data_IF_586714786664
#
_entry.id   IF_586714786664
#
_cell.length_a   1.000
_cell.length_b   1.000
_cell.length_c   1.000
_cell.angle_alpha   90.00
_cell.angle_beta   90.00
_cell.angle_gamma   90.00
#
_symmetry.space_group_name_H-M   'P 1'
#
loop_
_entity.id
_entity.type
_entity.pdbx_description
1 polymer ?
2 non-polymer ?
3 non-polymer ?
4 non-polymer ?
5 water ?
#
# COMPACT_ATOMS: atom_id res chain seq x y z
N UNK A 14 8.07 -3.89 31.00
CA UNK A 14 9.36 -3.50 30.45
C UNK A 14 10.24 -2.86 31.55
N UNK A 15 11.41 -3.43 31.81
CA UNK A 15 12.19 -3.09 33.01
C UNK A 15 12.89 -1.74 32.86
N UNK A 16 13.21 -1.12 34.00
CA UNK A 16 13.86 0.18 33.94
C UNK A 16 15.29 0.07 33.42
N UNK A 17 15.97 -1.03 33.70
CA UNK A 17 17.30 -1.24 33.14
C UNK A 17 17.24 -1.30 31.62
N UNK A 18 16.22 -1.96 31.07
CA UNK A 18 16.08 -2.04 29.62
C UNK A 18 15.81 -0.66 29.01
N UNK A 19 14.93 0.12 29.63
CA UNK A 19 14.65 1.47 29.14
C UNK A 19 15.91 2.32 29.14
N UNK A 20 16.68 2.25 30.22
CA UNK A 20 17.91 3.03 30.26
C UNK A 20 18.90 2.58 29.19
N UNK A 21 18.91 1.27 28.87
CA UNK A 21 19.78 0.81 27.79
C UNK A 21 19.32 1.35 26.44
N UNK A 22 18.00 1.43 26.22
CA UNK A 22 17.50 2.06 25.00
C UNK A 22 17.92 3.52 24.93
N UNK A 23 17.78 4.25 26.04
CA UNK A 23 18.15 5.66 26.07
C UNK A 23 19.63 5.84 25.82
N UNK A 24 20.46 4.89 26.28
CA UNK A 24 21.89 5.00 26.04
C UNK A 24 22.24 4.91 24.55
N UNK A 25 21.40 4.26 23.75
CA UNK A 25 21.65 4.15 22.31
C UNK A 25 21.19 5.40 21.56
N UNK A 26 19.93 5.80 21.77
CA UNK A 26 19.33 6.84 20.92
C UNK A 26 19.23 8.20 21.60
N UNK A 27 19.49 8.28 22.90
CA UNK A 27 19.30 9.54 23.59
C UNK A 27 17.98 9.61 24.31
N UNK A 28 17.98 10.19 25.51
CA UNK A 28 16.76 10.25 26.30
C UNK A 28 15.57 10.86 25.57
N UNK A 29 15.70 11.95 24.79
CA UNK A 29 14.51 12.49 24.10
C UNK A 29 13.86 11.52 23.13
N UNK A 30 14.58 10.49 22.69
CA UNK A 30 14.13 9.62 21.61
C UNK A 30 13.62 8.27 22.12
N UNK A 31 13.32 8.16 23.41
CA UNK A 31 12.68 6.98 23.99
C UNK A 31 11.48 7.46 24.79
N UNK A 32 10.31 6.85 24.59
CA UNK A 32 9.15 7.22 25.39
C UNK A 32 8.41 5.98 25.87
N UNK A 33 8.09 5.97 27.16
CA UNK A 33 7.15 4.99 27.73
C UNK A 33 5.84 5.64 28.17
N UNK A 34 5.58 6.88 27.78
CA UNK A 34 4.34 7.55 28.13
C UNK A 34 3.15 6.92 27.41
N UNK A 35 2.06 6.71 28.16
CA UNK A 35 0.87 6.06 27.64
C UNK A 35 0.36 6.70 26.35
N UNK A 36 0.22 8.03 26.35
CA UNK A 36 -0.34 8.71 25.19
C UNK A 36 0.54 8.51 23.96
N UNK A 37 1.86 8.54 24.14
CA UNK A 37 2.77 8.39 23.02
C UNK A 37 2.71 6.96 22.49
N UNK A 38 2.61 5.99 23.40
CA UNK A 38 2.48 4.60 22.96
C UNK A 38 1.17 4.35 22.25
N UNK A 39 0.08 4.93 22.75
CA UNK A 39 -1.23 4.75 22.10
C UNK A 39 -1.23 5.34 20.70
N UNK A 40 -0.54 6.47 20.51
CA UNK A 40 -0.44 7.09 19.19
C UNK A 40 0.27 6.19 18.19
N UNK A 41 1.12 5.29 18.69
CA UNK A 41 1.86 4.36 17.84
C UNK A 41 1.32 2.94 17.92
N UNK A 42 0.14 2.75 18.51
CA UNK A 42 -0.43 1.43 18.68
C UNK A 42 -1.45 1.04 17.62
N UNK A 43 -1.64 1.87 16.60
CA UNK A 43 -2.64 1.60 15.59
C UNK A 43 -2.20 2.25 14.30
N UNK A 44 -2.80 1.81 13.21
CA UNK A 44 -2.64 2.47 11.94
C UNK A 44 -3.99 3.06 11.53
N UNK A 45 -4.27 3.11 10.23
CA UNK A 45 -5.55 3.62 9.79
C UNK A 45 -6.63 2.54 9.73
N UNK A 46 -6.29 1.29 10.05
CA UNK A 46 -7.24 0.18 10.01
C UNK A 46 -8.17 0.22 11.22
N UNK A 47 -9.20 -0.61 11.15
CA UNK A 47 -10.10 -0.85 12.27
C UNK A 47 -9.48 -1.73 13.37
N UNK A 48 -8.30 -2.32 13.16
CA UNK A 48 -7.71 -3.17 14.18
C UNK A 48 -7.37 -2.38 15.43
N UNK A 49 -7.58 -2.98 16.60
CA UNK A 49 -7.30 -2.31 17.87
C UNK A 49 -5.89 -2.60 18.38
N UNK A 50 -5.75 -3.48 19.39
CA UNK A 50 -4.53 -3.85 20.13
C UNK A 50 -4.15 -2.91 21.27
N UNK A 51 -3.57 -3.52 22.30
CA UNK A 51 -2.78 -2.92 23.37
C UNK A 51 -1.68 -2.10 22.69
N UNK A 52 -1.19 -1.02 23.28
CA UNK A 52 -0.12 -0.22 22.63
C UNK A 52 1.24 -0.90 22.81
N UNK A 53 2.27 -0.46 22.09
CA UNK A 53 3.63 -0.95 22.40
C UNK A 53 4.03 -0.52 23.80
N UNK A 54 5.03 -1.20 24.36
CA UNK A 54 5.53 -0.85 25.68
C UNK A 54 6.44 0.38 25.68
N UNK A 55 7.01 0.72 24.53
CA UNK A 55 7.84 1.90 24.40
C UNK A 55 7.86 2.26 22.92
N UNK A 56 8.16 3.52 22.65
CA UNK A 56 8.45 4.01 21.30
C UNK A 56 9.86 4.59 21.29
N UNK A 57 10.64 4.23 20.27
CA UNK A 57 12.04 4.62 20.15
C UNK A 57 12.25 5.20 18.75
N UNK A 58 12.97 6.32 18.68
CA UNK A 58 13.30 7.00 17.42
C UNK A 58 14.81 6.93 17.18
N UNK A 59 15.32 5.91 16.50
CA UNK A 59 16.75 5.90 16.20
C UNK A 59 17.10 7.00 15.21
N UNK A 60 18.31 7.55 15.38
CA UNK A 60 18.75 8.70 14.58
C UNK A 60 19.65 8.34 13.41
N UNK A 61 20.16 7.12 13.35
CA UNK A 61 20.99 6.66 12.24
C UNK A 61 20.97 5.14 12.27
N UNK A 62 21.58 4.54 11.25
CA UNK A 62 21.46 3.09 11.07
C UNK A 62 22.20 2.34 12.18
N UNK A 63 23.35 2.87 12.64
CA UNK A 63 24.03 2.25 13.78
C UNK A 63 23.10 2.14 14.99
N UNK A 64 22.32 3.19 15.25
CA UNK A 64 21.36 3.13 16.34
C UNK A 64 20.24 2.14 16.07
N UNK A 65 19.77 2.02 14.82
CA UNK A 65 18.76 1.01 14.53
C UNK A 65 19.30 -0.37 14.85
N UNK A 66 20.53 -0.65 14.42
CA UNK A 66 21.15 -1.94 14.66
C UNK A 66 21.26 -2.22 16.16
N UNK A 67 21.72 -1.24 16.91
CA UNK A 67 21.91 -1.43 18.35
C UNK A 67 20.58 -1.56 19.10
N UNK A 68 19.53 -0.85 18.66
CA UNK A 68 18.23 -1.05 19.27
C UNK A 68 17.70 -2.44 18.95
N UNK A 69 17.83 -2.87 17.70
CA UNK A 69 17.36 -4.21 17.33
C UNK A 69 18.10 -5.29 18.15
N UNK A 70 19.41 -5.16 18.26
CA UNK A 70 20.19 -6.18 18.98
C UNK A 70 19.80 -6.20 20.46
N UNK A 71 19.61 -5.02 21.06
CA UNK A 71 19.17 -4.96 22.44
C UNK A 71 17.84 -5.67 22.65
N UNK A 72 16.85 -5.36 21.81
CA UNK A 72 15.54 -5.99 21.92
C UNK A 72 15.62 -7.49 21.67
N UNK A 73 16.30 -7.86 20.59
CA UNK A 73 16.31 -9.25 20.16
C UNK A 73 16.89 -10.12 21.26
N UNK A 74 18.05 -9.73 21.80
CA UNK A 74 18.72 -10.56 22.79
C UNK A 74 18.02 -10.54 24.13
N UNK A 75 17.14 -9.56 24.39
CA UNK A 75 16.37 -9.55 25.61
C UNK A 75 14.98 -10.14 25.46
N UNK A 76 14.65 -10.66 24.28
CA UNK A 76 13.35 -11.28 24.10
C UNK A 76 12.21 -10.29 24.02
N UNK A 77 12.47 -9.08 23.51
CA UNK A 77 11.48 -8.01 23.45
C UNK A 77 11.04 -7.87 21.99
N UNK A 78 9.76 -7.94 21.67
CA UNK A 78 9.34 -7.74 20.27
C UNK A 78 9.68 -6.37 19.73
N UNK A 79 9.92 -6.35 18.42
CA UNK A 79 10.25 -5.16 17.65
C UNK A 79 9.13 -4.90 16.67
N UNK A 80 8.59 -3.68 16.64
CA UNK A 80 7.57 -3.32 15.66
C UNK A 80 8.09 -2.12 14.86
N UNK A 81 8.51 -2.33 13.61
CA UNK A 81 8.91 -1.17 12.79
C UNK A 81 7.70 -0.30 12.50
N UNK A 82 7.92 1.01 12.51
CA UNK A 82 6.84 1.97 12.35
C UNK A 82 7.32 3.04 11.40
N UNK A 83 6.61 3.23 10.28
CA UNK A 83 6.93 4.31 9.36
C UNK A 83 6.05 5.51 9.62
N UNK A 84 5.07 5.70 8.74
CA UNK A 84 4.08 6.75 8.89
C UNK A 84 2.72 6.27 9.41
N UNK A 85 2.59 4.99 9.75
CA UNK A 85 1.38 4.50 10.38
C UNK A 85 0.13 4.60 9.53
N UNK A 86 0.27 4.56 8.20
CA UNK A 86 -0.88 4.66 7.29
C UNK A 86 -1.34 3.30 6.78
N UNK A 87 -0.74 2.21 7.25
CA UNK A 87 -1.19 0.90 6.82
C UNK A 87 -2.64 0.64 7.17
N UNK A 88 -3.22 -0.37 6.52
CA UNK A 88 -4.63 -0.67 6.73
C UNK A 88 -4.88 -2.12 7.13
N UNK A 89 -3.83 -2.83 7.58
CA UNK A 89 -4.03 -4.20 8.07
C UNK A 89 -3.46 -4.43 9.46
N UNK A 90 -3.22 -3.38 10.23
CA UNK A 90 -2.83 -3.59 11.62
C UNK A 90 -1.36 -3.95 11.77
N UNK A 91 -0.56 -3.61 10.76
CA UNK A 91 0.84 -4.02 10.80
C UNK A 91 1.60 -3.50 12.00
N UNK A 92 1.29 -2.28 12.45
CA UNK A 92 2.00 -1.72 13.60
C UNK A 92 1.34 -2.03 14.94
N UNK A 93 0.22 -2.75 14.94
CA UNK A 93 -0.44 -3.08 16.20
C UNK A 93 0.41 -4.00 17.06
N UNK A 94 0.65 -3.63 18.32
CA UNK A 94 1.60 -4.38 19.14
C UNK A 94 0.87 -5.51 19.87
N UNK A 95 0.54 -6.56 19.11
CA UNK A 95 -0.26 -7.65 19.66
C UNK A 95 0.44 -8.33 20.82
N UNK A 96 1.78 -8.28 20.85
CA UNK A 96 2.58 -8.89 21.92
C UNK A 96 3.42 -7.85 22.66
N UNK A 97 2.99 -6.59 22.66
CA UNK A 97 3.76 -5.53 23.27
C UNK A 97 5.09 -5.32 22.56
N UNK A 98 6.05 -4.80 23.31
CA UNK A 98 7.39 -4.63 22.79
C UNK A 98 7.73 -3.18 22.46
N UNK A 99 8.77 -3.04 21.66
CA UNK A 99 9.33 -1.73 21.31
C UNK A 99 8.92 -1.37 19.89
N UNK A 100 8.19 -0.25 19.75
CA UNK A 100 7.85 0.32 18.45
C UNK A 100 9.00 1.22 18.01
N UNK A 101 9.60 0.93 16.85
CA UNK A 101 10.74 1.69 16.36
C UNK A 101 10.21 2.64 15.29
N UNK A 102 10.03 3.90 15.64
CA UNK A 102 9.63 4.90 14.67
C UNK A 102 10.87 5.34 13.90
N UNK A 103 10.87 5.13 12.58
CA UNK A 103 12.05 5.30 11.78
C UNK A 103 12.13 6.66 11.09
N UNK A 104 11.20 7.58 11.39
CA UNK A 104 11.07 8.73 10.47
C UNK A 104 12.05 9.87 10.75
N UNK A 105 12.86 9.82 11.80
CA UNK A 105 13.87 10.85 11.93
C UNK A 105 15.04 10.64 10.99
N UNK A 106 15.16 9.45 10.40
CA UNK A 106 16.12 9.19 9.34
C UNK A 106 15.40 9.59 8.05
N UNK A 107 15.58 10.84 7.62
CA UNK A 107 14.70 11.43 6.61
C UNK A 107 15.45 11.99 5.41
N UNK A 108 16.64 11.47 5.12
CA UNK A 108 17.48 12.05 4.08
C UNK A 108 17.37 11.30 2.75
N UNK A 109 17.41 12.07 1.67
CA UNK A 109 17.55 11.56 0.31
C UNK A 109 19.03 11.58 -0.05
N UNK A 110 19.54 10.47 -0.57
CA UNK A 110 20.95 10.41 -0.96
C UNK A 110 21.11 9.71 -2.30
N UNK A 111 22.35 9.75 -2.79
CA UNK A 111 22.74 9.03 -4.00
C UNK A 111 21.75 9.27 -5.13
N UNK A 112 21.30 10.52 -5.27
CA UNK A 112 20.43 10.84 -6.40
C UNK A 112 21.27 10.71 -7.66
N UNK A 113 20.92 9.76 -8.52
CA UNK A 113 21.64 9.47 -9.74
C UNK A 113 20.66 9.65 -10.88
N UNK A 114 20.44 10.91 -11.28
CA UNK A 114 19.45 11.17 -12.33
C UNK A 114 19.83 10.50 -13.64
N UNK A 115 21.13 10.47 -13.99
CA UNK A 115 21.58 9.85 -15.23
C UNK A 115 21.32 8.35 -15.26
N UNK A 116 21.20 7.71 -14.10
CA UNK A 116 20.91 6.29 -13.98
C UNK A 116 19.47 6.02 -13.60
N UNK A 117 18.69 7.07 -13.37
CA UNK A 117 17.28 6.92 -13.01
C UNK A 117 17.13 6.23 -11.63
N UNK A 118 17.90 6.69 -10.64
CA UNK A 118 17.82 6.03 -9.33
C UNK A 118 18.11 7.01 -8.20
N UNK A 119 17.67 6.63 -7.00
CA UNK A 119 17.82 7.47 -5.82
C UNK A 119 17.71 6.56 -4.61
N UNK A 120 18.36 6.96 -3.50
CA UNK A 120 18.27 6.24 -2.23
C UNK A 120 17.56 7.12 -1.21
N UNK A 121 16.60 6.54 -0.48
CA UNK A 121 15.79 7.29 0.49
C UNK A 121 15.75 6.55 1.83
N UNK A 122 15.81 7.32 2.90
CA UNK A 122 15.65 6.85 4.28
C UNK A 122 14.18 6.82 4.65
N UNK A 123 13.81 6.18 5.77
CA UNK A 123 12.37 5.94 6.02
C UNK A 123 11.52 7.19 6.24
N UNK A 124 12.11 8.30 6.68
CA UNK A 124 11.34 9.53 6.85
C UNK A 124 10.94 10.23 5.56
N UNK A 125 11.48 9.80 4.42
CA UNK A 125 11.14 10.40 3.13
C UNK A 125 9.80 9.85 2.65
N UNK A 126 8.84 10.74 2.41
CA UNK A 126 7.59 10.36 1.77
C UNK A 126 7.70 10.57 0.25
N UNK A 127 6.74 10.01 -0.48
CA UNK A 127 6.71 10.21 -1.93
C UNK A 127 6.60 11.70 -2.27
N UNK A 128 5.72 12.42 -1.56
CA UNK A 128 5.62 13.88 -1.67
C UNK A 128 6.98 14.56 -1.55
N UNK A 129 7.70 14.24 -0.47
CA UNK A 129 9.01 14.83 -0.25
C UNK A 129 9.96 14.51 -1.39
N UNK A 130 9.95 13.25 -1.86
CA UNK A 130 10.86 12.88 -2.93
C UNK A 130 10.53 13.62 -4.22
N UNK A 131 9.26 13.67 -4.59
CA UNK A 131 8.91 14.31 -5.86
C UNK A 131 9.09 15.83 -5.80
N UNK A 132 8.89 16.43 -4.62
CA UNK A 132 9.26 17.83 -4.44
C UNK A 132 10.76 18.03 -4.68
N UNK A 133 11.58 17.13 -4.14
CA UNK A 133 13.02 17.22 -4.33
C UNK A 133 13.40 17.04 -5.80
N UNK A 134 12.55 16.40 -6.59
CA UNK A 134 12.84 16.05 -7.98
C UNK A 134 12.25 17.00 -9.01
N UNK A 135 11.47 18.01 -8.64
CA UNK A 135 10.97 18.88 -9.70
C UNK A 135 12.13 19.71 -10.27
N UNK A 136 12.07 19.96 -11.58
CA UNK A 136 13.11 20.55 -12.42
C UNK A 136 14.14 19.51 -12.82
N UNK A 137 14.05 18.28 -12.31
CA UNK A 137 14.93 17.21 -12.76
C UNK A 137 14.42 16.50 -14.00
N UNK A 138 13.13 16.62 -14.30
CA UNK A 138 12.53 15.84 -15.35
C UNK A 138 12.23 14.40 -14.96
N UNK A 139 12.46 14.04 -13.70
CA UNK A 139 12.19 12.70 -13.22
C UNK A 139 11.15 12.73 -12.11
N UNK A 140 10.53 11.57 -11.86
CA UNK A 140 9.56 11.47 -10.78
C UNK A 140 9.50 10.03 -10.31
N UNK A 141 8.97 9.84 -9.11
CA UNK A 141 8.70 8.50 -8.61
C UNK A 141 7.21 8.23 -8.68
N UNK A 142 6.77 7.17 -9.39
CA UNK A 142 5.35 7.05 -9.71
C UNK A 142 4.44 6.31 -8.72
N UNK A 143 4.96 5.42 -7.89
CA UNK A 143 4.05 4.58 -7.11
C UNK A 143 3.35 5.43 -6.07
N UNK A 144 2.02 5.52 -6.16
CA UNK A 144 1.25 6.56 -5.47
C UNK A 144 0.10 6.02 -4.63
N UNK A 145 0.37 5.44 -3.46
CA UNK A 145 -0.70 5.27 -2.47
C UNK A 145 -1.34 6.62 -2.18
N UNK A 146 -2.62 6.58 -1.84
CA UNK A 146 -3.32 7.83 -1.52
C UNK A 146 -2.75 8.57 -0.33
N UNK A 147 -2.19 7.85 0.64
CA UNK A 147 -1.65 8.49 1.83
C UNK A 147 -0.23 8.95 1.60
N UNK A 148 0.19 9.92 2.42
CA UNK A 148 1.54 10.48 2.41
C UNK A 148 2.47 9.55 3.17
N UNK A 149 2.77 8.41 2.55
CA UNK A 149 3.41 7.33 3.29
C UNK A 149 4.92 7.35 3.13
N UNK A 150 5.59 6.81 4.15
CA UNK A 150 7.02 6.52 4.06
C UNK A 150 7.32 5.60 2.87
N UNK A 151 8.32 5.97 2.06
CA UNK A 151 8.69 5.13 0.91
C UNK A 151 9.27 3.81 1.38
N UNK A 152 9.98 3.79 2.51
CA UNK A 152 10.46 2.52 3.03
C UNK A 152 9.31 1.68 3.56
N UNK A 153 8.29 2.32 4.13
CA UNK A 153 7.09 1.59 4.53
C UNK A 153 6.38 1.02 3.33
N UNK A 154 6.40 1.76 2.22
CA UNK A 154 5.80 1.28 0.98
C UNK A 154 6.55 0.06 0.45
N UNK A 155 7.88 0.07 0.56
CA UNK A 155 8.66 -1.13 0.22
C UNK A 155 8.31 -2.29 1.16
N UNK A 156 8.15 -2.00 2.45
CA UNK A 156 7.81 -3.06 3.41
C UNK A 156 6.45 -3.68 3.11
N UNK A 157 5.47 -2.88 2.67
CA UNK A 157 4.15 -3.48 2.44
C UNK A 157 3.97 -4.00 1.01
N UNK A 158 4.88 -3.71 0.09
CA UNK A 158 4.69 -4.13 -1.30
C UNK A 158 3.63 -3.28 -1.97
N UNK A 159 3.63 -1.99 -1.67
CA UNK A 159 2.55 -1.08 -2.08
C UNK A 159 2.44 -0.93 -3.61
N UNK A 160 1.24 -0.51 -4.03
CA UNK A 160 1.11 -0.05 -5.41
C UNK A 160 0.28 1.23 -5.40
N UNK A 161 -0.42 1.53 -6.48
CA UNK A 161 -1.24 2.72 -6.53
C UNK A 161 -1.81 2.93 -7.92
N UNK A 162 -2.42 4.11 -8.14
CA UNK A 162 -3.08 4.34 -9.43
C UNK A 162 -2.14 4.30 -10.62
N UNK A 163 -0.86 4.68 -10.44
CA UNK A 163 0.08 4.70 -11.54
C UNK A 163 0.68 3.32 -11.85
N UNK A 164 0.37 2.30 -11.05
CA UNK A 164 1.10 1.03 -11.18
C UNK A 164 0.79 0.30 -12.49
N UNK A 165 -0.42 0.47 -13.02
CA UNK A 165 -0.81 -0.19 -14.27
C UNK A 165 0.18 0.12 -15.39
N UNK A 166 0.79 1.30 -15.39
CA UNK A 166 1.78 1.69 -16.37
C UNK A 166 3.21 1.64 -15.85
N UNK A 167 3.44 2.10 -14.62
CA UNK A 167 4.80 2.33 -14.13
C UNK A 167 5.25 1.30 -13.10
N UNK A 168 4.41 0.34 -12.74
CA UNK A 168 4.82 -0.75 -11.87
C UNK A 168 4.52 -0.52 -10.39
N UNK A 169 4.64 -1.60 -9.62
CA UNK A 169 4.43 -1.56 -8.18
C UNK A 169 5.76 -1.27 -7.47
N UNK A 170 5.75 -1.31 -6.13
CA UNK A 170 7.02 -1.20 -5.42
C UNK A 170 7.95 -2.34 -5.81
N UNK A 171 7.41 -3.54 -5.99
CA UNK A 171 8.26 -4.68 -6.38
C UNK A 171 8.99 -4.40 -7.69
N UNK A 172 8.31 -3.70 -8.61
CA UNK A 172 8.93 -3.38 -9.89
C UNK A 172 9.94 -2.26 -9.76
N UNK A 173 9.81 -1.40 -8.76
CA UNK A 173 10.59 -0.17 -8.70
C UNK A 173 11.56 -0.10 -7.54
N UNK A 174 11.72 -1.18 -6.76
CA UNK A 174 12.73 -1.26 -5.71
C UNK A 174 13.91 -2.05 -6.24
N UNK A 175 15.07 -1.38 -6.32
CA UNK A 175 16.29 -1.93 -6.91
C UNK A 175 17.23 -2.47 -5.84
N UNK A 176 17.13 -1.99 -4.61
CA UNK A 176 18.02 -2.39 -3.54
C UNK A 176 17.35 -1.96 -2.24
N UNK A 177 17.68 -2.67 -1.15
CA UNK A 177 17.22 -2.34 0.19
C UNK A 177 18.37 -2.45 1.17
N UNK A 178 18.42 -1.51 2.11
CA UNK A 178 19.28 -1.62 3.28
C UNK A 178 18.40 -2.08 4.43
N UNK A 179 18.78 -3.20 5.05
CA UNK A 179 17.92 -3.85 6.03
C UNK A 179 18.74 -4.14 7.26
N UNK A 180 18.26 -3.71 8.42
CA UNK A 180 18.80 -4.17 9.70
C UNK A 180 18.05 -5.45 10.04
N UNK A 181 18.78 -6.56 10.05
CA UNK A 181 18.15 -7.84 10.40
C UNK A 181 17.80 -7.88 11.89
N UNK A 182 16.96 -8.84 12.29
CA UNK A 182 16.45 -8.85 13.68
C UNK A 182 17.54 -8.80 14.73
N UNK A 183 18.66 -9.48 14.53
CA UNK A 183 19.70 -9.46 15.56
C UNK A 183 20.68 -8.29 15.40
N UNK A 184 20.39 -7.33 14.50
CA UNK A 184 21.23 -6.16 14.35
C UNK A 184 22.17 -6.13 13.15
N UNK A 185 22.38 -7.26 12.46
CA UNK A 185 23.28 -7.26 11.32
C UNK A 185 22.74 -6.37 10.20
N UNK A 186 23.64 -5.77 9.43
CA UNK A 186 23.25 -4.88 8.34
C UNK A 186 23.40 -5.61 7.01
N UNK A 187 22.29 -5.71 6.28
CA UNK A 187 22.24 -6.34 4.95
C UNK A 187 21.91 -5.30 3.89
N UNK A 188 22.70 -5.28 2.84
CA UNK A 188 22.32 -4.58 1.62
C UNK A 188 21.90 -5.66 0.64
N UNK A 189 20.60 -5.72 0.33
CA UNK A 189 20.06 -6.94 -0.28
C UNK A 189 20.70 -7.22 -1.62
N UNK A 190 21.01 -6.18 -2.40
CA UNK A 190 21.68 -6.36 -3.68
C UNK A 190 23.15 -5.93 -3.64
N UNK A 191 23.68 -5.65 -2.46
CA UNK A 191 25.06 -5.21 -2.33
C UNK A 191 25.15 -3.73 -2.06
N UNK A 192 26.08 -3.32 -1.19
CA UNK A 192 26.15 -1.92 -0.76
C UNK A 192 26.45 -1.00 -1.92
N UNK A 193 25.54 -0.03 -2.14
CA UNK A 193 25.74 0.99 -3.15
C UNK A 193 25.34 0.58 -4.55
N UNK A 194 24.86 -0.64 -4.74
CA UNK A 194 24.62 -1.15 -6.08
C UNK A 194 23.28 -0.69 -6.63
N UNK A 195 23.26 -0.44 -7.92
CA UNK A 195 22.02 -0.08 -8.61
C UNK A 195 22.25 -0.42 -10.06
N UNK A 196 21.26 -1.08 -10.67
CA UNK A 196 21.40 -1.60 -12.02
C UNK A 196 20.01 -2.02 -12.51
N UNK A 197 19.92 -2.32 -13.81
CA UNK A 197 18.62 -2.63 -14.40
C UNK A 197 18.22 -4.08 -14.21
N UNK A 198 19.17 -5.00 -14.13
CA UNK A 198 18.84 -6.43 -14.01
C UNK A 198 20.06 -7.15 -13.47
N UNK A 199 19.80 -8.28 -12.80
CA UNK A 199 20.88 -9.13 -12.32
C UNK A 199 20.40 -10.55 -12.17
N UNK A 200 21.31 -11.48 -12.43
CA UNK A 200 21.13 -12.90 -12.12
C UNK A 200 22.12 -13.36 -11.06
N UNK A 201 22.69 -12.44 -10.30
CA UNK A 201 23.78 -12.79 -9.38
C UNK A 201 23.26 -13.36 -8.07
N UNK A 202 23.28 -14.69 -7.95
CA UNK A 202 22.86 -15.31 -6.69
C UNK A 202 21.34 -15.32 -6.62
N UNK A 203 20.83 -15.43 -5.39
CA UNK A 203 19.39 -15.38 -5.18
C UNK A 203 18.95 -13.94 -4.96
N UNK A 204 17.82 -13.57 -5.54
CA UNK A 204 17.38 -12.18 -5.43
C UNK A 204 16.86 -11.95 -4.02
N UNK A 205 17.65 -11.28 -3.19
CA UNK A 205 17.21 -11.01 -1.83
C UNK A 205 16.30 -9.80 -1.74
N UNK A 206 16.39 -8.87 -2.70
CA UNK A 206 15.58 -7.65 -2.62
C UNK A 206 14.10 -8.00 -2.64
N UNK A 207 13.71 -8.92 -3.52
CA UNK A 207 12.30 -9.27 -3.64
C UNK A 207 11.73 -9.95 -2.41
N UNK A 208 12.58 -10.62 -1.63
CA UNK A 208 12.12 -11.25 -0.40
C UNK A 208 11.70 -10.22 0.64
N UNK A 209 12.41 -9.10 0.70
CA UNK A 209 12.12 -8.12 1.73
C UNK A 209 11.04 -7.11 1.31
N UNK A 210 10.81 -6.93 0.01
CA UNK A 210 9.65 -6.16 -0.42
C UNK A 210 8.41 -6.96 -0.06
N UNK A 211 7.46 -6.32 0.63
CA UNK A 211 6.27 -7.01 1.07
C UNK A 211 6.45 -7.90 2.29
N UNK A 212 7.52 -7.70 3.06
CA UNK A 212 7.72 -8.48 4.27
C UNK A 212 7.10 -7.85 5.52
N UNK A 213 6.63 -6.59 5.43
CA UNK A 213 5.77 -5.97 6.45
C UNK A 213 6.47 -5.86 7.80
N UNK A 214 7.80 -5.78 7.83
CA UNK A 214 8.48 -5.65 9.10
C UNK A 214 8.63 -6.93 9.87
N UNK A 215 8.37 -8.08 9.24
CA UNK A 215 8.53 -9.37 9.91
C UNK A 215 9.85 -10.04 9.62
N UNK A 216 10.67 -9.49 8.74
CA UNK A 216 11.96 -10.10 8.39
C UNK A 216 13.13 -9.18 8.70
N UNK A 217 12.89 -7.94 9.10
CA UNK A 217 13.95 -6.98 9.34
C UNK A 217 13.42 -5.58 9.12
N UNK A 218 14.29 -4.61 9.38
CA UNK A 218 13.94 -3.18 9.38
C UNK A 218 14.58 -2.52 8.18
N UNK A 219 13.75 -2.00 7.26
CA UNK A 219 14.29 -1.33 6.09
C UNK A 219 14.74 0.07 6.48
N UNK A 220 16.03 0.34 6.35
CA UNK A 220 16.57 1.64 6.73
C UNK A 220 16.95 2.48 5.53
N UNK A 221 16.98 1.90 4.33
CA UNK A 221 16.97 2.72 3.11
C UNK A 221 16.43 1.89 1.98
N UNK A 222 15.86 2.56 0.98
CA UNK A 222 15.39 1.93 -0.24
C UNK A 222 16.02 2.62 -1.44
N UNK A 223 16.55 1.82 -2.37
CA UNK A 223 17.00 2.34 -3.67
C UNK A 223 15.87 2.20 -4.67
N UNK A 224 15.42 3.33 -5.22
CA UNK A 224 14.22 3.39 -6.05
C UNK A 224 14.55 3.70 -7.50
N UNK A 225 13.80 3.07 -8.40
CA UNK A 225 13.80 3.42 -9.81
C UNK A 225 12.99 4.69 -10.04
N UNK A 226 13.61 5.67 -10.68
CA UNK A 226 12.91 6.88 -11.10
C UNK A 226 12.51 6.75 -12.56
N UNK A 227 11.53 7.56 -12.94
CA UNK A 227 10.99 7.54 -14.30
C UNK A 227 11.00 8.92 -14.92
N UNK A 228 11.10 9.00 -16.24
CA UNK A 228 10.98 10.31 -16.90
C UNK A 228 9.57 10.86 -16.77
N UNK A 229 9.49 12.16 -16.55
CA UNK A 229 8.18 12.80 -16.54
C UNK A 229 7.55 12.67 -17.92
N UNK A 230 6.23 12.49 -18.00
CA UNK A 230 5.60 12.35 -19.31
C UNK A 230 5.66 13.64 -20.10
N UNK A 231 5.80 13.50 -21.43
CA UNK A 231 5.84 14.66 -22.31
C UNK A 231 4.58 15.49 -22.17
N UNK A 232 3.43 14.83 -22.19
CA UNK A 232 2.15 15.51 -22.03
C UNK A 232 1.21 14.56 -21.31
N UNK A 233 0.23 15.16 -20.63
CA UNK A 233 -0.72 14.44 -19.78
C UNK A 233 -2.14 14.92 -20.06
N UNK A 234 -3.06 13.98 -20.13
CA UNK A 234 -4.49 14.25 -20.28
C UNK A 234 -5.23 13.36 -19.30
N UNK A 235 -6.14 13.93 -18.53
CA UNK A 235 -6.96 13.16 -17.61
C UNK A 235 -8.43 13.37 -17.94
N UNK A 236 -9.25 12.37 -17.62
CA UNK A 236 -10.66 12.47 -17.93
C UNK A 236 -11.44 11.57 -17.00
N UNK A 237 -12.74 11.83 -16.90
CA UNK A 237 -13.63 10.88 -16.25
C UNK A 237 -14.66 10.42 -17.28
N UNK A 238 -15.19 9.23 -17.06
CA UNK A 238 -16.14 8.64 -17.99
C UNK A 238 -17.20 7.88 -17.18
N UNK A 239 -18.46 8.29 -17.35
CA UNK A 239 -19.58 7.74 -16.59
C UNK A 239 -20.26 6.62 -17.39
N UNK A 240 -20.67 5.58 -16.70
CA UNK A 240 -21.20 4.37 -17.33
C UNK A 240 -22.59 4.05 -16.79
N UNK A 241 -23.39 3.30 -17.56
CA UNK A 241 -24.72 2.93 -17.08
C UNK A 241 -24.70 1.88 -16.01
N UNK A 242 -23.61 1.12 -15.87
CA UNK A 242 -23.57 0.01 -14.95
C UNK A 242 -22.13 -0.30 -14.59
N UNK A 243 -21.98 -1.04 -13.49
CA UNK A 243 -20.67 -1.58 -13.11
C UNK A 243 -20.15 -2.49 -14.21
N UNK A 244 -20.99 -3.40 -14.69
CA UNK A 244 -20.61 -4.29 -15.78
C UNK A 244 -20.00 -3.52 -16.95
N UNK A 245 -20.65 -2.42 -17.36
CA UNK A 245 -20.17 -1.68 -18.51
C UNK A 245 -18.81 -1.04 -18.24
N UNK A 246 -18.59 -0.55 -17.02
CA UNK A 246 -17.32 0.10 -16.73
C UNK A 246 -16.19 -0.92 -16.68
N UNK A 247 -16.45 -2.08 -16.09
CA UNK A 247 -15.40 -3.09 -15.93
C UNK A 247 -15.13 -3.80 -17.26
N UNK A 248 -16.17 -4.08 -18.06
CA UNK A 248 -15.93 -4.60 -19.40
C UNK A 248 -15.06 -3.65 -20.21
N UNK A 249 -15.35 -2.34 -20.14
CA UNK A 249 -14.51 -1.36 -20.81
C UNK A 249 -13.05 -1.49 -20.37
N UNK A 250 -12.86 -1.60 -19.06
CA UNK A 250 -11.51 -1.76 -18.52
C UNK A 250 -10.82 -2.98 -19.10
N UNK A 251 -11.48 -4.14 -19.02
CA UNK A 251 -10.87 -5.36 -19.54
C UNK A 251 -10.53 -5.21 -21.02
N UNK A 252 -11.43 -4.58 -21.78
CA UNK A 252 -11.19 -4.45 -23.21
C UNK A 252 -10.10 -3.43 -23.52
N UNK A 253 -9.96 -2.38 -22.70
CA UNK A 253 -8.84 -1.45 -22.87
C UNK A 253 -7.51 -2.17 -22.65
N UNK A 254 -7.45 -3.02 -21.61
CA UNK A 254 -6.22 -3.76 -21.34
C UNK A 254 -5.94 -4.78 -22.44
N UNK A 255 -6.98 -5.47 -22.91
CA UNK A 255 -6.74 -6.47 -23.94
C UNK A 255 -6.36 -5.86 -25.28
N UNK A 256 -6.76 -4.61 -25.51
CA UNK A 256 -6.34 -3.85 -26.68
C UNK A 256 -4.95 -3.25 -26.51
N UNK A 257 -4.32 -3.45 -25.35
CA UNK A 257 -2.95 -3.03 -25.09
C UNK A 257 -2.77 -1.51 -25.16
N UNK A 258 -3.81 -0.74 -24.85
CA UNK A 258 -3.67 0.69 -24.72
C UNK A 258 -2.82 0.98 -23.49
N UNK A 259 -1.69 1.69 -23.61
CA UNK A 259 -0.80 1.92 -22.46
C UNK A 259 -1.29 3.06 -21.55
N UNK A 260 -2.51 2.93 -21.04
CA UNK A 260 -3.09 3.94 -20.15
C UNK A 260 -2.18 4.15 -18.95
N UNK A 261 -2.09 5.39 -18.49
CA UNK A 261 -1.27 5.68 -17.33
C UNK A 261 -2.02 5.40 -16.03
N UNK A 262 -3.32 5.69 -16.00
CA UNK A 262 -4.17 5.45 -14.85
C UNK A 262 -5.53 5.00 -15.35
N UNK A 263 -6.09 3.98 -14.70
CA UNK A 263 -7.49 3.60 -14.97
C UNK A 263 -8.09 3.12 -13.66
N UNK A 264 -8.85 4.01 -13.02
CA UNK A 264 -9.39 3.80 -11.68
C UNK A 264 -10.91 3.71 -11.75
N UNK A 265 -11.45 2.72 -11.05
CA UNK A 265 -12.90 2.53 -10.99
C UNK A 265 -13.46 3.06 -9.68
N UNK A 266 -14.62 3.75 -9.78
CA UNK A 266 -15.41 4.14 -8.63
C UNK A 266 -16.83 3.71 -8.91
N UNK A 267 -17.47 3.00 -7.96
CA UNK A 267 -18.89 2.74 -8.19
C UNK A 267 -19.68 4.00 -7.86
N UNK A 268 -21.01 3.94 -8.02
CA UNK A 268 -21.80 5.13 -7.79
C UNK A 268 -21.70 5.60 -6.34
N UNK A 269 -21.67 4.66 -5.39
CA UNK A 269 -21.50 5.02 -3.98
C UNK A 269 -20.19 5.77 -3.77
N UNK A 270 -19.08 5.21 -4.26
CA UNK A 270 -17.78 5.88 -4.15
C UNK A 270 -17.80 7.25 -4.81
N UNK A 271 -18.38 7.34 -6.01
CA UNK A 271 -18.44 8.63 -6.71
C UNK A 271 -19.15 9.68 -5.87
N UNK A 272 -20.33 9.32 -5.36
CA UNK A 272 -21.08 10.25 -4.52
C UNK A 272 -20.27 10.65 -3.29
N UNK A 273 -19.65 9.69 -2.62
CA UNK A 273 -18.83 10.01 -1.45
C UNK A 273 -17.69 10.96 -1.80
N UNK A 274 -17.00 10.72 -2.93
CA UNK A 274 -15.92 11.61 -3.34
C UNK A 274 -16.45 12.99 -3.70
N UNK A 275 -17.60 13.04 -4.37
CA UNK A 275 -18.27 14.32 -4.63
C UNK A 275 -18.48 15.10 -3.35
N UNK A 276 -19.03 14.43 -2.32
CA UNK A 276 -19.37 15.12 -1.08
C UNK A 276 -18.13 15.51 -0.28
N UNK A 277 -17.03 14.79 -0.46
CA UNK A 277 -15.85 15.00 0.36
C UNK A 277 -14.83 15.92 -0.28
N UNK A 278 -14.89 16.12 -1.60
CA UNK A 278 -13.89 16.87 -2.32
C UNK A 278 -14.49 17.96 -3.18
N UNK A 279 -15.81 18.15 -3.15
CA UNK A 279 -16.48 19.16 -3.96
C UNK A 279 -16.23 18.93 -5.46
N UNK A 280 -15.98 17.68 -5.85
CA UNK A 280 -16.18 17.30 -7.23
C UNK A 280 -17.67 17.26 -7.53
N UNK A 281 -18.01 17.35 -8.82
CA UNK A 281 -19.41 17.32 -9.24
C UNK A 281 -19.59 16.36 -10.41
N UNK A 282 -18.97 15.18 -10.33
CA UNK A 282 -19.15 14.19 -11.37
C UNK A 282 -20.55 13.59 -11.28
N UNK A 283 -21.13 13.20 -12.41
CA UNK A 283 -22.38 12.43 -12.38
C UNK A 283 -22.23 11.22 -11.47
N UNK A 284 -23.25 10.97 -10.65
CA UNK A 284 -23.23 9.85 -9.70
C UNK A 284 -23.58 8.59 -10.49
N UNK A 285 -22.55 7.79 -10.77
CA UNK A 285 -22.60 6.67 -11.69
C UNK A 285 -21.31 5.90 -11.53
N UNK A 286 -21.29 4.62 -11.91
CA UNK A 286 -20.01 3.92 -11.99
C UNK A 286 -19.13 4.64 -13.00
N UNK A 287 -17.89 4.93 -12.59
CA UNK A 287 -17.08 5.91 -13.29
C UNK A 287 -15.67 5.38 -13.42
N UNK A 288 -15.04 5.66 -14.55
CA UNK A 288 -13.60 5.49 -14.69
C UNK A 288 -12.94 6.86 -14.65
N UNK A 289 -11.91 6.98 -13.81
CA UNK A 289 -10.95 8.07 -13.85
C UNK A 289 -9.80 7.59 -14.71
N UNK A 290 -9.46 8.34 -15.75
CA UNK A 290 -8.46 7.91 -16.71
C UNK A 290 -7.36 8.95 -16.81
N UNK A 291 -6.14 8.49 -17.09
CA UNK A 291 -5.07 9.42 -17.42
C UNK A 291 -4.19 8.80 -18.50
N UNK A 292 -3.71 9.63 -19.41
CA UNK A 292 -2.94 9.21 -20.56
C UNK A 292 -1.65 10.02 -20.61
N UNK A 293 -0.54 9.34 -20.91
CA UNK A 293 0.77 9.96 -21.03
C UNK A 293 1.32 9.73 -22.43
N UNK A 294 1.92 10.76 -23.00
CA UNK A 294 2.63 10.60 -24.26
C UNK A 294 2.88 11.95 -24.91
N UNK A 295 3.28 11.88 -26.17
CA UNK A 295 3.31 13.04 -27.03
C UNK A 295 1.89 13.33 -27.54
N UNK A 296 1.72 14.48 -28.19
CA UNK A 296 0.40 14.82 -28.73
C UNK A 296 -0.06 13.79 -29.74
N UNK A 297 0.85 13.26 -30.55
CA UNK A 297 0.48 12.22 -31.51
C UNK A 297 0.04 10.94 -30.80
N UNK A 298 0.85 10.47 -29.85
CA UNK A 298 0.48 9.23 -29.16
C UNK A 298 -0.74 9.42 -28.29
N UNK A 299 -0.90 10.60 -27.68
CA UNK A 299 -2.08 10.86 -26.86
C UNK A 299 -3.36 10.79 -27.69
N UNK A 300 -3.36 11.42 -28.87
CA UNK A 300 -4.56 11.40 -29.71
C UNK A 300 -4.89 9.98 -30.16
N UNK A 301 -3.86 9.18 -30.43
CA UNK A 301 -4.10 7.79 -30.78
C UNK A 301 -4.69 7.02 -29.61
N UNK A 302 -4.09 7.15 -28.42
CA UNK A 302 -4.61 6.42 -27.27
C UNK A 302 -6.04 6.83 -26.96
N UNK A 303 -6.33 8.13 -27.04
CA UNK A 303 -7.65 8.64 -26.69
C UNK A 303 -8.73 8.07 -27.61
N UNK A 304 -8.47 8.04 -28.92
CA UNK A 304 -9.56 7.63 -29.79
C UNK A 304 -9.80 6.13 -29.71
N UNK A 305 -8.74 5.33 -29.51
CA UNK A 305 -8.94 3.90 -29.31
C UNK A 305 -9.63 3.62 -27.97
N UNK A 306 -9.30 4.40 -26.94
CA UNK A 306 -9.94 4.19 -25.64
C UNK A 306 -11.38 4.71 -25.65
N UNK A 307 -11.63 5.84 -26.29
CA UNK A 307 -13.01 6.34 -26.39
C UNK A 307 -13.87 5.38 -27.20
N UNK A 308 -13.30 4.76 -28.24
CA UNK A 308 -14.07 3.79 -29.02
C UNK A 308 -14.54 2.63 -28.16
N UNK A 309 -13.68 2.17 -27.25
CA UNK A 309 -14.05 1.03 -26.41
C UNK A 309 -15.06 1.45 -25.35
N UNK A 310 -14.85 2.60 -24.70
CA UNK A 310 -15.81 3.02 -23.69
C UNK A 310 -17.17 3.30 -24.32
N UNK A 311 -17.19 3.85 -25.54
CA UNK A 311 -18.46 4.10 -26.23
C UNK A 311 -19.20 2.81 -26.50
N UNK A 312 -18.47 1.76 -26.92
CA UNK A 312 -19.04 0.42 -27.11
C UNK A 312 -19.84 -0.03 -25.90
N UNK A 313 -19.41 0.36 -24.70
CA UNK A 313 -20.03 -0.08 -23.46
C UNK A 313 -20.86 1.01 -22.81
N UNK A 314 -21.28 2.01 -23.59
CA UNK A 314 -22.18 3.04 -23.08
C UNK A 314 -21.52 4.13 -22.29
N UNK A 315 -20.20 4.25 -22.34
CA UNK A 315 -19.54 5.31 -21.62
C UNK A 315 -19.89 6.68 -22.19
N UNK A 316 -19.94 7.67 -21.31
CA UNK A 316 -20.12 9.05 -21.69
C UNK A 316 -18.94 9.57 -22.48
N UNK A 317 -19.17 10.64 -23.24
CA UNK A 317 -18.05 11.41 -23.77
C UNK A 317 -17.16 11.82 -22.60
N UNK A 318 -15.85 11.76 -22.82
CA UNK A 318 -14.91 12.02 -21.74
C UNK A 318 -15.10 13.43 -21.20
N UNK A 319 -15.21 13.52 -19.87
CA UNK A 319 -15.19 14.81 -19.18
C UNK A 319 -13.74 15.15 -18.85
N UNK A 320 -13.15 16.06 -19.61
CA UNK A 320 -11.72 16.28 -19.59
C UNK A 320 -11.27 17.00 -18.32
N UNK A 324 -3.63 22.14 -15.55
CA UNK A 324 -2.87 21.60 -14.43
C UNK A 324 -3.76 21.41 -13.22
N UNK A 325 -4.57 22.42 -12.92
CA UNK A 325 -5.19 22.47 -11.60
C UNK A 325 -6.32 21.45 -11.45
N UNK A 326 -7.08 21.15 -12.52
CA UNK A 326 -8.27 20.35 -12.29
C UNK A 326 -7.91 18.87 -12.13
N UNK A 327 -6.89 18.39 -12.88
CA UNK A 327 -6.47 17.00 -12.67
C UNK A 327 -5.91 16.81 -11.26
N UNK A 328 -5.21 17.82 -10.74
CA UNK A 328 -4.71 17.69 -9.38
C UNK A 328 -5.85 17.49 -8.41
N UNK A 329 -6.96 18.23 -8.61
CA UNK A 329 -8.15 18.02 -7.79
C UNK A 329 -8.76 16.65 -8.03
N UNK A 330 -8.76 16.20 -9.29
CA UNK A 330 -9.31 14.88 -9.61
C UNK A 330 -8.59 13.78 -8.83
N UNK A 331 -7.27 13.74 -8.95
CA UNK A 331 -6.51 12.66 -8.32
C UNK A 331 -6.38 12.84 -6.81
N UNK A 332 -6.44 14.09 -6.31
CA UNK A 332 -6.49 14.26 -4.86
C UNK A 332 -7.79 13.69 -4.29
N UNK A 333 -8.91 13.90 -4.99
CA UNK A 333 -10.15 13.27 -4.55
C UNK A 333 -10.04 11.76 -4.56
N UNK A 334 -9.44 11.19 -5.62
CA UNK A 334 -9.25 9.75 -5.69
C UNK A 334 -8.36 9.28 -4.55
N UNK A 335 -7.24 9.97 -4.33
CA UNK A 335 -6.31 9.57 -3.27
C UNK A 335 -6.97 9.64 -1.90
N UNK A 336 -8.00 10.48 -1.74
CA UNK A 336 -8.68 10.60 -0.45
C UNK A 336 -9.97 9.78 -0.38
N UNK A 337 -10.20 8.88 -1.34
CA UNK A 337 -11.39 8.05 -1.33
C UNK A 337 -11.59 7.33 0.01
N UNK A 338 -10.50 6.87 0.62
CA UNK A 338 -10.61 6.23 1.92
C UNK A 338 -11.32 7.13 2.93
N UNK A 339 -10.93 8.41 2.97
CA UNK A 339 -11.55 9.33 3.91
C UNK A 339 -12.94 9.76 3.46
N UNK A 340 -13.15 9.83 2.14
CA UNK A 340 -14.49 10.12 1.62
C UNK A 340 -15.48 9.04 2.04
N UNK A 341 -15.05 7.77 1.98
CA UNK A 341 -15.88 6.67 2.43
C UNK A 341 -16.17 6.78 3.93
N UNK A 342 -15.14 7.04 4.74
CA UNK A 342 -15.36 7.16 6.19
C UNK A 342 -16.34 8.29 6.50
N UNK A 343 -16.29 9.38 5.73
CA UNK A 343 -17.17 10.53 5.93
C UNK A 343 -18.64 10.18 5.69
N UNK A 344 -18.94 9.04 5.08
CA UNK A 344 -20.34 8.65 4.89
C UNK A 344 -21.01 8.35 6.21
N UNK A 345 -20.24 7.95 7.22
CA UNK A 345 -20.78 7.61 8.54
C UNK A 345 -19.79 8.07 9.59
N UNK A 346 -19.86 9.33 10.00
CA UNK A 346 -18.88 9.86 10.96
C UNK A 346 -18.85 9.05 12.25
N UNK A 347 -17.64 8.85 12.77
CA UNK A 347 -17.43 8.00 13.92
C UNK A 347 -17.09 6.56 13.60
N UNK A 348 -17.31 6.12 12.36
CA UNK A 348 -17.03 4.74 12.01
C UNK A 348 -15.55 4.60 11.62
N UNK A 349 -15.08 3.37 11.66
CA UNK A 349 -13.81 2.97 11.09
C UNK A 349 -14.06 2.19 9.81
N UNK A 350 -12.99 1.76 9.14
CA UNK A 350 -13.18 1.11 7.86
C UNK A 350 -12.25 -0.09 7.76
N UNK A 351 -12.68 -1.07 6.95
CA UNK A 351 -11.85 -2.19 6.54
C UNK A 351 -11.94 -2.32 5.03
N UNK A 352 -10.79 -2.42 4.37
CA UNK A 352 -10.75 -2.54 2.92
C UNK A 352 -10.38 -3.96 2.52
N UNK A 353 -11.10 -4.48 1.53
CA UNK A 353 -10.64 -5.65 0.80
C UNK A 353 -9.68 -5.22 -0.30
N UNK A 354 -9.03 -6.19 -0.92
CA UNK A 354 -7.93 -5.86 -1.81
C UNK A 354 -7.63 -7.01 -2.77
N UNK A 355 -8.65 -7.75 -3.19
CA UNK A 355 -8.38 -8.91 -4.04
C UNK A 355 -7.84 -8.47 -5.40
N UNK A 356 -7.09 -9.37 -6.03
CA UNK A 356 -6.60 -9.15 -7.37
C UNK A 356 -6.75 -10.46 -8.13
N UNK A 357 -7.45 -10.43 -9.26
CA UNK A 357 -7.86 -11.64 -9.98
C UNK A 357 -7.34 -11.55 -11.41
N UNK A 358 -7.28 -12.67 -12.13
CA UNK A 358 -7.02 -12.61 -13.58
C UNK A 358 -8.00 -11.64 -14.20
N UNK A 359 -7.52 -10.81 -15.13
CA UNK A 359 -8.34 -9.66 -15.54
C UNK A 359 -9.66 -10.11 -16.16
N UNK A 360 -9.67 -11.26 -16.84
CA UNK A 360 -10.91 -11.66 -17.51
C UNK A 360 -12.00 -12.00 -16.49
N UNK A 361 -11.63 -12.30 -15.25
CA UNK A 361 -12.59 -12.60 -14.18
C UNK A 361 -12.98 -11.36 -13.37
N UNK A 362 -12.41 -10.21 -13.68
CA UNK A 362 -12.72 -9.00 -12.92
C UNK A 362 -14.17 -8.58 -13.07
N UNK A 363 -14.78 -8.60 -14.27
CA UNK A 363 -16.22 -8.29 -14.35
C UNK A 363 -17.07 -9.13 -13.41
N UNK A 364 -16.89 -10.45 -13.43
CA UNK A 364 -17.72 -11.32 -12.58
C UNK A 364 -17.64 -10.91 -11.13
N UNK A 365 -16.42 -10.80 -10.59
CA UNK A 365 -16.29 -10.58 -9.16
C UNK A 365 -16.66 -9.15 -8.76
N UNK A 366 -16.37 -8.13 -9.58
CA UNK A 366 -16.86 -6.79 -9.22
C UNK A 366 -18.38 -6.71 -9.26
N UNK A 367 -19.00 -7.28 -10.29
CA UNK A 367 -20.47 -7.19 -10.35
C UNK A 367 -21.08 -7.97 -9.19
N UNK A 368 -20.52 -9.15 -8.89
CA UNK A 368 -20.97 -9.92 -7.75
C UNK A 368 -20.78 -9.17 -6.43
N UNK A 369 -19.66 -8.44 -6.30
CA UNK A 369 -19.42 -7.69 -5.07
C UNK A 369 -20.44 -6.56 -4.93
N UNK A 370 -20.74 -5.90 -6.05
CA UNK A 370 -21.78 -4.87 -6.03
C UNK A 370 -23.11 -5.46 -5.60
N UNK A 371 -23.51 -6.59 -6.20
CA UNK A 371 -24.78 -7.21 -5.82
C UNK A 371 -24.79 -7.62 -4.36
N UNK A 372 -23.66 -8.12 -3.86
CA UNK A 372 -23.61 -8.56 -2.47
C UNK A 372 -23.64 -7.40 -1.50
N UNK A 373 -23.02 -6.27 -1.86
CA UNK A 373 -23.11 -5.08 -1.01
C UNK A 373 -24.55 -4.59 -0.94
N UNK A 374 -25.24 -4.56 -2.08
CA UNK A 374 -26.65 -4.16 -2.10
C UNK A 374 -27.50 -5.06 -1.23
N UNK A 375 -27.33 -6.38 -1.35
CA UNK A 375 -28.18 -7.33 -0.62
C UNK A 375 -27.92 -7.34 0.87
N UNK A 376 -26.90 -6.63 1.35
CA UNK A 376 -26.51 -6.65 2.75
C UNK A 376 -26.87 -5.34 3.44
N UNK A 377 -26.81 -5.35 4.77
CA UNK A 377 -27.02 -4.13 5.54
C UNK A 377 -25.76 -3.29 5.67
N UNK A 378 -24.66 -3.68 5.05
CA UNK A 378 -23.42 -2.98 5.25
C UNK A 378 -23.30 -1.80 4.28
N UNK A 379 -22.58 -0.77 4.73
CA UNK A 379 -22.24 0.35 3.87
C UNK A 379 -20.87 0.08 3.27
N UNK A 380 -20.82 -0.03 1.95
CA UNK A 380 -19.57 -0.28 1.26
C UNK A 380 -19.45 0.60 0.05
N UNK A 381 -18.25 1.10 -0.18
CA UNK A 381 -17.92 1.84 -1.39
C UNK A 381 -16.88 1.05 -2.15
N UNK A 382 -16.96 1.06 -3.47
CA UNK A 382 -16.04 0.29 -4.31
C UNK A 382 -15.14 1.24 -5.10
N UNK A 383 -13.83 0.99 -5.03
CA UNK A 383 -12.87 1.84 -5.73
C UNK A 383 -11.66 0.97 -6.05
N UNK A 384 -10.97 1.27 -7.15
CA UNK A 384 -9.57 0.86 -7.19
C UNK A 384 -8.98 0.57 -8.55
N UNK A 385 -7.84 -0.12 -8.47
CA UNK A 385 -6.84 -0.23 -9.54
C UNK A 385 -7.21 -1.39 -10.47
N UNK A 386 -8.31 -1.18 -11.19
CA UNK A 386 -8.85 -2.23 -12.04
C UNK A 386 -7.97 -2.51 -13.25
N UNK A 387 -7.06 -1.60 -13.62
CA UNK A 387 -6.06 -1.91 -14.62
C UNK A 387 -5.17 -3.07 -14.24
N UNK A 388 -5.02 -3.32 -12.93
CA UNK A 388 -4.27 -4.46 -12.41
C UNK A 388 -5.15 -5.67 -12.11
N UNK A 389 -6.45 -5.60 -12.40
CA UNK A 389 -7.34 -6.65 -11.96
C UNK A 389 -7.60 -6.61 -10.46
N UNK A 390 -7.50 -5.44 -9.85
CA UNK A 390 -7.50 -5.23 -8.41
C UNK A 390 -8.59 -4.22 -8.08
N UNK A 391 -9.22 -4.38 -6.92
CA UNK A 391 -10.16 -3.37 -6.44
C UNK A 391 -10.29 -3.45 -4.92
N UNK A 392 -10.83 -2.38 -4.34
CA UNK A 392 -11.09 -2.31 -2.91
C UNK A 392 -12.59 -2.18 -2.68
N UNK A 393 -13.14 -3.02 -1.80
CA UNK A 393 -14.40 -2.77 -1.11
C UNK A 393 -14.08 -2.12 0.23
N UNK A 394 -14.46 -0.86 0.40
CA UNK A 394 -14.22 -0.18 1.66
C UNK A 394 -15.50 -0.30 2.49
N UNK A 395 -15.43 -1.10 3.55
CA UNK A 395 -16.58 -1.42 4.38
C UNK A 395 -16.51 -0.64 5.69
N UNK A 396 -17.58 0.06 6.01
CA UNK A 396 -17.62 0.86 7.23
C UNK A 396 -18.08 0.03 8.42
N UNK A 397 -17.48 0.30 9.58
CA UNK A 397 -17.78 -0.43 10.81
C UNK A 397 -17.96 0.57 11.94
N UNK A 398 -19.05 0.42 12.69
CA UNK A 398 -19.21 1.16 13.93
C UNK A 398 -18.28 0.54 14.98
N UNK A 399 -17.37 1.32 15.57
CA UNK A 399 -16.39 0.73 16.52
C UNK A 399 -17.03 0.07 17.73
N UNK A 400 -18.29 0.35 18.04
CA UNK A 400 -18.95 -0.24 19.19
C UNK A 400 -20.00 -1.30 18.82
N UNK A 401 -20.27 -1.50 17.53
CA UNK A 401 -21.27 -2.46 17.08
C UNK A 401 -20.56 -3.77 16.74
N UNK A 402 -20.55 -4.69 17.70
CA UNK A 402 -19.85 -5.96 17.51
C UNK A 402 -20.51 -6.83 16.45
N UNK A 403 -21.84 -6.74 16.31
CA UNK A 403 -22.52 -7.49 15.25
C UNK A 403 -22.03 -7.05 13.88
N UNK A 404 -22.00 -5.74 13.64
CA UNK A 404 -21.59 -5.22 12.34
C UNK A 404 -20.14 -5.56 12.02
N UNK A 405 -19.25 -5.46 13.00
CA UNK A 405 -17.86 -5.80 12.75
C UNK A 405 -17.70 -7.28 12.43
N UNK A 406 -18.48 -8.14 13.07
CA UNK A 406 -18.52 -9.55 12.69
C UNK A 406 -18.97 -9.73 11.25
N UNK A 407 -19.93 -8.88 10.80
CA UNK A 407 -20.53 -9.16 9.51
C UNK A 407 -19.63 -8.63 8.38
N UNK A 408 -18.90 -7.55 8.69
CA UNK A 408 -17.90 -7.00 7.78
C UNK A 408 -16.76 -7.99 7.57
N UNK A 409 -16.28 -8.59 8.67
CA UNK A 409 -15.15 -9.48 8.51
C UNK A 409 -15.58 -10.73 7.76
N UNK A 410 -16.83 -11.18 7.97
CA UNK A 410 -17.36 -12.30 7.19
C UNK A 410 -17.52 -11.93 5.73
N UNK A 411 -17.98 -10.70 5.45
CA UNK A 411 -18.06 -10.24 4.07
C UNK A 411 -16.69 -10.23 3.40
N UNK A 412 -15.70 -9.68 4.10
CA UNK A 412 -14.34 -9.60 3.56
C UNK A 412 -13.77 -10.98 3.25
N UNK A 413 -14.01 -11.95 4.14
CA UNK A 413 -13.42 -13.26 3.92
C UNK A 413 -14.15 -14.02 2.83
N UNK A 414 -15.48 -13.85 2.71
CA UNK A 414 -16.17 -14.42 1.56
C UNK A 414 -15.66 -13.86 0.24
N UNK A 415 -15.46 -12.53 0.18
CA UNK A 415 -14.91 -11.93 -1.03
C UNK A 415 -13.52 -12.47 -1.31
N UNK A 416 -12.67 -12.51 -0.29
CA UNK A 416 -11.33 -13.07 -0.47
C UNK A 416 -11.36 -14.49 -1.01
N UNK A 417 -12.24 -15.32 -0.45
CA UNK A 417 -12.30 -16.70 -0.91
C UNK A 417 -12.85 -16.82 -2.31
N UNK A 418 -13.79 -15.94 -2.70
CA UNK A 418 -14.23 -15.92 -4.09
C UNK A 418 -13.06 -15.58 -5.03
N UNK A 419 -12.24 -14.61 -4.66
CA UNK A 419 -11.08 -14.28 -5.49
C UNK A 419 -10.10 -15.46 -5.58
N UNK A 420 -9.88 -16.17 -4.47
CA UNK A 420 -9.03 -17.34 -4.52
C UNK A 420 -9.62 -18.42 -5.43
N UNK A 421 -10.95 -18.56 -5.42
CA UNK A 421 -11.59 -19.53 -6.29
C UNK A 421 -11.36 -19.21 -7.77
N UNK A 422 -11.17 -17.93 -8.09
CA UNK A 422 -10.96 -17.47 -9.46
C UNK A 422 -9.49 -17.46 -9.86
N UNK A 423 -8.60 -18.03 -9.03
CA UNK A 423 -7.18 -18.07 -9.34
C UNK A 423 -6.40 -16.84 -8.92
N UNK A 424 -7.00 -15.95 -8.14
CA UNK A 424 -6.38 -14.69 -7.79
C UNK A 424 -5.72 -14.72 -6.42
N UNK A 425 -5.47 -13.53 -5.90
CA UNK A 425 -4.80 -13.34 -4.63
C UNK A 425 -5.68 -12.50 -3.71
N UNK A 426 -5.53 -12.74 -2.41
CA UNK A 426 -6.33 -12.03 -1.42
C UNK A 426 -5.87 -10.60 -1.19
N UNK A 427 -4.65 -10.24 -1.61
CA UNK A 427 -4.24 -8.84 -1.49
C UNK A 427 -3.32 -8.45 -2.65
N UNK A 428 -3.71 -7.41 -3.37
CA UNK A 428 -2.88 -6.92 -4.45
C UNK A 428 -1.78 -5.97 -3.99
N UNK A 429 -1.96 -5.29 -2.86
CA UNK A 429 -1.00 -4.27 -2.45
C UNK A 429 -0.96 -3.96 -0.94
N UNK A 430 -2.09 -4.10 -0.23
CA UNK A 430 -2.14 -3.66 1.18
C UNK A 430 -1.33 -4.56 2.10
N UNK A 431 -1.27 -5.84 1.80
CA UNK A 431 -0.62 -6.80 2.67
C UNK A 431 -1.60 -7.61 3.49
N UNK A 432 -1.02 -8.40 4.38
CA UNK A 432 -1.72 -9.39 5.21
C UNK A 432 -1.97 -8.87 6.61
N UNK A 433 -0.95 -8.30 7.24
CA UNK A 433 -1.02 -7.84 8.62
C UNK A 433 -1.72 -8.81 9.54
N UNK A 434 -2.73 -8.32 10.24
CA UNK A 434 -3.57 -9.12 11.12
C UNK A 434 -4.79 -9.69 10.41
N UNK A 435 -5.21 -9.10 9.31
CA UNK A 435 -6.54 -9.39 8.75
C UNK A 435 -6.65 -10.57 7.81
N UNK A 436 -5.59 -10.90 7.08
CA UNK A 436 -5.71 -11.88 6.01
C UNK A 436 -4.85 -13.11 6.24
N UNK A 437 -4.50 -13.43 7.49
CA UNK A 437 -3.58 -14.55 7.72
C UNK A 437 -4.20 -15.88 7.33
N UNK A 438 -5.50 -16.06 7.59
CA UNK A 438 -6.15 -17.31 7.20
C UNK A 438 -6.27 -17.41 5.69
N UNK A 439 -6.63 -16.31 5.02
CA UNK A 439 -6.71 -16.31 3.57
C UNK A 439 -5.36 -16.67 2.95
N UNK A 440 -4.25 -16.17 3.53
CA UNK A 440 -2.93 -16.49 2.99
C UNK A 440 -2.67 -17.98 3.06
N UNK A 441 -2.99 -18.61 4.20
CA UNK A 441 -2.84 -20.05 4.30
C UNK A 441 -3.60 -20.78 3.19
N UNK A 442 -4.82 -20.35 2.90
CA UNK A 442 -5.58 -20.98 1.81
C UNK A 442 -4.93 -20.69 0.46
N UNK A 443 -4.41 -19.48 0.28
CA UNK A 443 -3.89 -19.06 -1.02
C UNK A 443 -2.67 -19.87 -1.44
N UNK A 444 -1.73 -20.13 -0.53
CA UNK A 444 -0.48 -20.78 -0.92
C UNK A 444 -0.34 -22.21 -0.41
N UNK A 445 -1.23 -22.67 0.48
CA UNK A 445 -1.27 -24.07 0.83
C UNK A 445 -0.18 -24.46 1.81
N UNK A 446 -0.18 -25.72 2.23
CA UNK A 446 0.73 -26.12 3.31
C UNK A 446 2.21 -25.97 2.98
N UNK A 447 2.61 -26.28 1.74
CA UNK A 447 4.04 -26.20 1.43
C UNK A 447 4.45 -24.73 1.26
N UNK A 448 3.55 -23.92 0.72
CA UNK A 448 3.81 -22.48 0.66
C UNK A 448 3.94 -21.87 2.04
N UNK A 449 3.04 -22.24 2.95
CA UNK A 449 3.12 -21.71 4.31
C UNK A 449 4.39 -22.16 5.00
N UNK A 450 4.73 -23.46 4.92
CA UNK A 450 5.94 -23.89 5.63
C UNK A 450 7.18 -23.22 5.03
N UNK A 451 7.21 -23.03 3.71
CA UNK A 451 8.37 -22.40 3.10
C UNK A 451 8.51 -20.95 3.56
N UNK A 452 7.39 -20.23 3.58
CA UNK A 452 7.46 -18.86 4.07
C UNK A 452 7.91 -18.84 5.54
N UNK A 453 7.42 -19.79 6.32
CA UNK A 453 7.78 -19.82 7.73
C UNK A 453 9.24 -20.19 7.94
N UNK A 454 9.78 -21.06 7.09
CA UNK A 454 11.19 -21.39 7.19
C UNK A 454 12.04 -20.15 6.89
N UNK A 455 11.59 -19.31 5.97
CA UNK A 455 12.32 -18.09 5.65
C UNK A 455 12.26 -17.13 6.83
N UNK A 456 11.06 -16.97 7.41
CA UNK A 456 10.90 -16.17 8.63
C UNK A 456 11.79 -16.68 9.76
N UNK A 457 11.84 -18.00 9.95
CA UNK A 457 12.64 -18.53 11.05
C UNK A 457 14.13 -18.33 10.83
N UNK A 458 14.62 -18.39 9.60
CA UNK A 458 16.08 -18.25 9.50
C UNK A 458 16.51 -16.82 9.72
N UNK A 459 15.65 -15.86 9.34
CA UNK A 459 15.98 -14.46 9.55
C UNK A 459 15.63 -13.98 10.97
N UNK A 460 14.57 -14.54 11.57
CA UNK A 460 14.08 -14.13 12.89
C UNK A 460 13.88 -15.36 13.76
N UNK A 461 14.98 -16.01 14.17
CA UNK A 461 14.82 -17.28 14.92
C UNK A 461 13.94 -17.14 16.14
N UNK A 462 14.04 -16.03 16.87
CA UNK A 462 13.29 -15.92 18.12
C UNK A 462 11.86 -15.40 17.92
N UNK A 463 11.47 -15.12 16.68
CA UNK A 463 10.11 -14.69 16.40
C UNK A 463 9.75 -13.34 16.98
N UNK A 464 10.71 -12.44 17.12
CA UNK A 464 10.51 -11.14 17.75
C UNK A 464 10.34 -10.01 16.75
N UNK A 465 10.54 -10.27 15.47
CA UNK A 465 10.33 -9.30 14.40
C UNK A 465 8.86 -9.19 14.03
N UNK A 466 8.19 -8.18 14.63
CA UNK A 466 6.77 -7.89 14.44
C UNK A 466 5.93 -9.16 14.54
N UNK A 467 5.84 -9.77 15.72
CA UNK A 467 5.13 -11.03 15.85
C UNK A 467 3.63 -10.89 15.63
N UNK A 468 3.02 -12.00 15.21
CA UNK A 468 1.59 -12.05 14.98
C UNK A 468 1.11 -11.53 13.65
N UNK A 469 2.02 -11.15 12.75
CA UNK A 469 1.65 -10.58 11.46
C UNK A 469 2.05 -11.52 10.34
N UNK A 470 1.22 -11.57 9.30
CA UNK A 470 1.46 -12.28 8.04
C UNK A 470 1.31 -13.79 8.22
N UNK A 471 2.19 -14.40 9.02
CA UNK A 471 2.14 -15.84 9.26
C UNK A 471 1.51 -16.13 10.61
#
# INVERSE_FOLDING_TARGET
WSHPQFEKGSQGGLSQDFVEALKAVVGSPHVSTASAVREQHGHDESMHRCQPPDAVVWPQNVDQVSRVASLCYNQGVPIIPFGTGTGVEGGVCAVQGGVCINLTHMDQITELNTEDFSVVVEPGVTRKALNTHLRDSGLWFPVDPGADASLCGMAATGASGTNAVRYGTMRDNVINLEVVLPDGRLLHTAGRGRHYRKSAAGYNLTGLFVGSEGTLGIITSTTLRLHPAPEATVAATCAFPSVQAAVDSTVQILQAAVPVARIEFLDDVMMDACNRHSKLNCPVAPTLFLEFHGSQQTLAEQLQRTEAITQDNGGSHFSWAKEAEKRNELWAARHNAWYAALALSPGSKAYSTDVCVPISRLPEILVETKEEIKASKLTGAIVGHVGDGNFHCILLVDPDDAEEQRRVKAFAENLGRRALALGGTCTGEHGIGLGKRQLLQEEVGPVGVETMRQLKNTLDPRGLMNPGKVL
#
